data_IF_701203630043
#
_entry.id   IF_701203630043
#
_cell.length_a   1.000
_cell.length_b   1.000
_cell.length_c   1.000
_cell.angle_alpha   90.00
_cell.angle_beta   90.00
_cell.angle_gamma   90.00
#
_symmetry.space_group_name_H-M   'P 1'
#
loop_
_entity.id
_entity.type
_entity.pdbx_description
1 polymer ?
#
# COMPACT_ATOMS: atom_id res chain seq x y z
N UNK A 1 -20.84 16.58 6.55
CA UNK A 1 -20.05 15.79 6.14
C UNK A 1 -19.23 16.11 4.52
N UNK A 2 -18.31 16.97 4.35
CA UNK A 2 -18.06 17.65 2.92
C UNK A 2 -17.34 16.70 2.44
N UNK A 3 -17.93 15.51 1.61
CA UNK A 3 -17.33 14.82 -0.12
C UNK A 3 -16.38 15.71 -0.55
N UNK A 4 -14.76 15.29 0.33
CA UNK A 4 -13.87 15.96 -0.69
C UNK A 4 -14.16 15.66 -1.98
N UNK A 5 -13.79 16.69 -3.32
CA UNK A 5 -13.69 16.25 -4.38
C UNK A 5 -12.73 15.27 -4.72
N UNK A 6 -13.02 14.46 -5.35
CA UNK A 6 -12.30 13.03 -6.29
C UNK A 6 -11.11 14.05 -7.23
N UNK A 7 -10.00 13.61 -6.70
CA UNK A 7 -9.29 14.30 -8.26
C UNK A 7 -8.34 13.49 -8.51
N UNK A 8 -8.04 13.30 -9.79
CA UNK A 8 -7.36 12.21 -10.48
C UNK A 8 -6.10 12.92 -11.15
N UNK A 9 -5.10 12.44 -11.12
CA UNK A 9 -3.37 12.39 -11.73
C UNK A 9 -3.27 11.53 -12.61
N UNK A 10 -3.03 11.49 -13.81
CA UNK A 10 -2.54 10.46 -14.71
C UNK A 10 -0.49 11.04 -15.05
N UNK A 11 -0.13 9.92 -14.73
CA UNK A 11 1.50 9.95 -14.99
C UNK A 11 1.84 9.03 -15.91
N UNK A 12 3.37 8.60 -16.62
CA UNK A 12 3.74 7.81 -17.29
C UNK A 12 5.40 7.77 -16.42
N UNK A 13 5.55 6.40 -15.89
CA UNK A 13 6.13 6.05 -15.05
C UNK A 13 7.17 5.34 -16.55
N UNK A 14 8.52 5.11 -16.24
CA UNK A 14 9.15 4.39 -17.14
C UNK A 14 10.57 3.39 -16.44
N UNK A 15 10.56 2.52 -16.02
CA UNK A 15 11.26 1.73 -15.68
C UNK A 15 11.31 1.66 -13.66
N UNK A 16 11.16 0.71 -13.04
CA UNK A 16 11.22 0.11 -11.51
C UNK A 16 11.71 1.30 -10.26
N UNK A 17 12.48 2.04 -11.09
CA UNK A 17 13.53 3.51 -10.12
C UNK A 17 12.62 4.26 -9.75
N UNK A 18 11.81 4.92 -11.12
CA UNK A 18 10.85 5.76 -11.26
C UNK A 18 9.93 5.65 -10.75
N UNK A 19 8.89 4.30 -10.69
CA UNK A 19 7.87 3.78 -9.94
C UNK A 19 8.60 3.99 -8.15
N UNK A 20 9.69 3.12 -8.12
CA UNK A 20 10.21 3.49 -6.36
C UNK A 20 10.39 5.32 -5.99
N UNK A 21 11.07 5.74 -7.04
CA UNK A 21 11.08 7.31 -6.51
C UNK A 21 9.44 7.50 -6.29
N UNK A 22 8.28 7.48 -7.12
CA UNK A 22 7.02 7.62 -7.19
C UNK A 22 6.32 7.45 -5.51
N UNK A 23 6.66 6.33 -5.16
CA UNK A 23 6.43 5.67 -4.17
C UNK A 23 7.03 6.83 -2.70
N UNK A 24 8.56 7.03 -2.90
CA UNK A 24 9.37 7.79 -1.75
C UNK A 24 8.34 8.93 -1.43
N UNK A 25 8.29 9.52 -2.41
CA UNK A 25 7.63 11.07 -2.38
C UNK A 25 5.83 10.74 -2.21
N UNK A 26 5.55 9.54 -2.32
CA UNK A 26 4.07 9.40 -1.39
C UNK A 26 4.23 9.38 -0.25
N UNK A 27 5.00 8.30 0.31
CA UNK A 27 5.54 8.09 1.81
C UNK A 27 5.80 9.67 2.60
N UNK A 28 6.75 10.07 1.88
CA UNK A 28 7.20 11.52 2.37
C UNK A 28 6.19 12.53 2.84
N UNK A 29 4.89 12.03 2.19
CA UNK A 29 3.84 12.88 2.03
C UNK A 29 3.05 12.84 2.88
N UNK A 30 2.72 11.42 3.57
CA UNK A 30 1.71 10.70 3.95
C UNK A 30 1.92 10.73 5.85
N UNK A 31 0.86 10.42 6.37
CA UNK A 31 0.89 9.87 7.69
C UNK A 31 -0.09 9.24 7.53
N UNK A 32 -0.15 8.90 9.12
CA UNK A 32 -1.00 7.96 9.70
C UNK A 32 -2.77 7.90 9.15
N UNK A 33 -3.19 7.14 8.41
CA UNK A 33 -4.73 6.81 8.04
C UNK A 33 -5.01 6.42 6.82
N UNK A 34 -3.33 6.92 6.02
CA UNK A 34 -3.27 7.20 4.43
C UNK A 34 -3.61 5.39 4.16
N UNK A 35 -4.41 4.73 3.06
CA UNK A 35 -4.53 4.15 2.84
C UNK A 35 -4.87 4.20 0.72
N UNK A 36 -3.34 2.70 0.74
CA UNK A 36 -3.21 2.99 -0.83
C UNK A 36 -3.15 1.55 -1.77
N UNK A 37 -4.42 1.59 -2.28
CA UNK A 37 -5.55 0.89 -3.10
C UNK A 37 -4.32 0.92 -4.27
N UNK A 38 -3.77 -0.27 -4.77
CA UNK A 38 -3.17 -0.50 -5.29
C UNK A 38 -3.29 -1.66 -6.60
N UNK A 39 -4.53 -1.59 -7.76
CA UNK A 39 -5.13 -2.15 -8.90
C UNK A 39 -3.72 -2.36 -9.98
N UNK A 40 -3.75 -3.74 -10.70
CA UNK A 40 -3.38 -3.72 -11.65
C UNK A 40 -2.53 -4.85 -11.97
N UNK A 41 -2.37 -5.78 -13.51
CA UNK A 41 -1.62 -6.29 -13.43
C UNK A 41 -0.73 -7.14 -12.91
N UNK A 42 -0.53 -8.46 -13.05
CA UNK A 42 0.67 -8.95 -12.72
C UNK A 42 2.09 -8.13 -13.23
N UNK A 43 2.98 -7.43 -12.47
CA UNK A 43 4.02 -7.09 -12.70
C UNK A 43 4.12 -5.53 -13.17
N UNK A 44 2.84 -5.30 -12.93
CA UNK A 44 2.40 -3.60 -13.16
C UNK A 44 3.58 -2.84 -12.12
N UNK A 45 4.06 -3.22 -11.58
CA UNK A 45 4.96 -2.12 -10.35
C UNK A 45 4.17 -2.14 -8.81
N UNK A 46 3.23 -2.83 -8.71
CA UNK A 46 2.62 -2.60 -7.46
C UNK A 46 3.49 -2.32 -5.93
N UNK A 47 4.32 -4.09 -6.00
CA UNK A 47 5.38 -4.11 -5.28
C UNK A 47 6.28 -3.01 -5.20
N UNK A 48 7.08 -2.39 -6.61
CA UNK A 48 7.81 -1.38 -6.83
C UNK A 48 7.58 -0.56 -5.70
N UNK A 49 6.24 0.00 -6.21
CA UNK A 49 5.70 1.59 -5.73
C UNK A 49 5.35 1.37 -3.95
N UNK A 50 5.16 0.24 -3.69
CA UNK A 50 5.53 -0.15 -1.64
C UNK A 50 6.64 -0.03 -1.55
N UNK A 51 7.94 -0.50 -2.09
CA UNK A 51 9.09 -0.31 -1.78
C UNK A 51 9.64 1.14 -1.83
N UNK A 52 9.24 1.26 -2.87
CA UNK A 52 9.27 3.15 -2.70
C UNK A 52 8.45 3.77 -1.38
N UNK A 53 7.52 3.61 -1.46
CA UNK A 53 6.44 3.83 0.01
C UNK A 53 7.39 3.46 1.57
N UNK A 54 7.13 2.62 1.92
CA UNK A 54 8.51 1.99 2.80
C UNK A 54 9.51 2.67 3.04
N UNK A 55 10.54 3.18 2.05
CA UNK A 55 11.51 3.98 2.33
C UNK A 55 11.02 5.73 2.22
N UNK A 56 10.12 6.21 1.93
CA UNK A 56 9.46 7.85 2.27
C UNK A 56 9.20 7.38 3.54
N UNK A 57 8.72 6.27 4.41
CA UNK A 57 8.25 5.63 5.75
C UNK A 57 9.29 6.24 6.63
N UNK A 58 10.17 6.09 6.29
CA UNK A 58 11.39 5.74 7.00
C UNK A 58 11.67 4.22 7.67
N UNK A 59 10.90 3.45 7.03
CA UNK A 59 10.87 1.81 7.22
C UNK A 59 12.64 1.36 6.45
N UNK A 60 13.18 0.98 7.92
CA UNK A 60 14.54 0.06 7.77
C UNK A 60 14.46 -1.40 7.39
N UNK A 61 15.16 -1.73 6.07
CA UNK A 61 15.01 -3.13 5.63
C UNK A 61 14.51 -3.20 4.00
N UNK A 62 14.28 -4.61 4.02
CA UNK A 62 13.74 -5.02 2.78
C UNK A 62 12.45 -5.15 2.57
N UNK A 63 11.79 -4.85 1.89
CA UNK A 63 10.06 -5.00 1.71
C UNK A 63 10.09 -5.83 0.53
N UNK A 64 9.32 -6.99 0.92
CA UNK A 64 9.05 -7.85 -0.51
C UNK A 64 7.47 -7.86 -0.88
N UNK A 65 6.97 -8.38 -1.40
CA UNK A 65 5.70 -8.42 -1.62
C UNK A 65 5.23 -9.93 -0.92
N UNK A 66 4.12 -9.65 0.11
CA UNK A 66 3.54 -10.77 1.15
C UNK A 66 2.54 -11.53 0.68
N UNK A 67 2.96 -11.99 -0.59
CA UNK A 67 1.79 -13.04 -1.56
C UNK A 67 1.47 -13.86 -1.26
N UNK A 68 2.47 -14.77 0.04
CA UNK A 68 1.66 -16.29 0.68
C UNK A 68 1.45 -16.14 2.58
N UNK A 69 2.23 -15.02 3.09
CA UNK A 69 1.74 -14.26 4.01
C UNK A 69 0.64 -13.52 4.36
N UNK A 70 -0.17 -13.31 3.44
CA UNK A 70 -0.96 -12.19 2.96
C UNK A 70 -0.90 -10.51 3.55
N UNK A 71 0.13 -10.34 4.59
CA UNK A 71 0.28 -9.55 5.34
C UNK A 71 1.45 -8.82 5.93
N UNK A 72 2.70 -7.72 5.86
CA UNK A 72 3.43 -7.68 6.64
C UNK A 72 3.82 -6.70 7.16
N UNK A 73 3.77 -6.54 8.35
CA UNK A 73 3.99 -4.80 9.14
C UNK A 73 5.71 -4.89 8.92
N UNK A 74 5.86 -3.54 8.67
CA UNK A 74 7.20 -3.03 8.46
C UNK A 74 7.43 -1.49 9.73
N UNK A 75 8.21 -1.54 10.45
CA UNK A 75 8.13 -1.06 11.26
C UNK A 75 9.40 0.56 10.78
N UNK A 76 8.52 1.78 11.29
CA UNK A 76 9.70 2.65 10.99
C UNK A 76 8.79 3.88 11.39
N UNK A 77 9.30 5.27 11.37
CA UNK A 77 8.50 6.66 12.08
C UNK A 77 7.92 6.30 12.18
N UNK A 78 6.62 5.85 10.97
CA UNK A 78 5.05 5.49 10.28
C UNK A 78 5.71 4.43 10.22
N UNK A 79 4.51 3.49 10.54
CA UNK A 79 4.39 1.81 10.13
C UNK A 79 3.83 1.75 9.02
N UNK A 80 4.35 0.68 8.10
CA UNK A 80 3.62 0.32 6.87
C UNK A 80 3.09 -1.25 7.18
N UNK A 81 2.02 -1.22 7.26
CA UNK A 81 1.51 -2.39 6.99
C UNK A 81 1.06 -3.15 5.45
N UNK A 82 1.92 -3.54 4.60
CA UNK A 82 1.95 -3.91 3.41
C UNK A 82 0.96 -5.13 3.12
N UNK A 83 0.13 -5.23 2.77
CA UNK A 83 -1.01 -6.56 1.97
C UNK A 83 -0.79 -6.82 0.84
N UNK A 84 -1.10 -8.12 0.35
CA UNK A 84 -0.87 -8.74 -0.77
C UNK A 84 -2.43 -9.59 -0.92
N UNK A 85 -3.44 -9.06 -1.64
CA UNK A 85 -4.57 -9.83 -1.74
C UNK A 85 -4.67 -10.62 -2.73
N UNK A 86 -3.60 -11.04 -3.29
CA UNK A 86 -3.60 -11.90 -4.95
C UNK A 86 -3.97 -13.37 -4.39
N UNK A 87 -3.82 -13.81 -3.18
CA UNK A 87 -3.96 -15.12 -2.95
C UNK A 87 -5.40 -15.25 -2.00
N UNK A 88 -6.11 -14.39 -1.47
CA UNK A 88 -7.69 -14.04 -1.04
C UNK A 88 -8.35 -15.04 -1.98
N UNK A 89 -9.47 -15.58 -1.29
CA UNK A 89 -10.78 -16.08 -2.40
C UNK A 89 -11.76 -15.64 -1.34
N UNK A 90 -12.28 -14.94 -0.24
CA UNK A 90 -13.30 -13.97 0.18
C UNK A 90 -12.56 -12.79 0.69
N UNK A 91 -13.10 -11.38 -0.62
CA UNK A 91 -12.99 -9.86 -0.20
C UNK A 91 -13.14 -9.90 1.54
N UNK A 92 -13.98 -10.35 2.43
CA UNK A 92 -14.26 -9.74 3.33
C UNK A 92 -12.98 -10.41 4.66
N UNK A 93 -11.58 -11.39 4.23
CA UNK A 93 -10.96 -12.46 4.87
C UNK A 93 -10.17 -11.30 5.69
N UNK A 94 -9.75 -10.32 4.85
CA UNK A 94 -9.08 -9.07 5.62
C UNK A 94 -9.66 -8.40 6.70
N UNK A 95 -10.72 -8.11 6.69
CA UNK A 95 -11.38 -7.34 7.61
C UNK A 95 -11.75 -8.18 8.89
N UNK A 96 -12.04 -9.47 9.39
CA UNK A 96 -11.58 -10.41 10.16
C UNK A 96 -10.62 -10.81 10.49
N UNK A 97 -9.43 -10.03 10.14
CA UNK A 97 -8.22 -9.52 10.88
C UNK A 97 -8.34 -8.39 11.66
N UNK A 98 -9.13 -7.45 11.93
CA UNK A 98 -8.85 -6.57 12.92
C UNK A 98 -7.71 -5.33 11.90
N UNK A 99 -7.45 -5.49 10.34
CA UNK A 99 -6.32 -4.69 9.95
C UNK A 99 -6.82 -2.83 10.00
N UNK A 100 -8.19 -2.48 10.13
CA UNK A 100 -8.59 -1.44 9.78
C UNK A 100 -8.10 -0.75 12.03
N UNK A 101 -8.09 -1.47 12.51
CA UNK A 101 -6.97 -1.10 14.08
C UNK A 101 -5.75 -0.12 13.43
N UNK A 102 -5.11 -0.80 12.46
CA UNK A 102 -3.86 -0.17 11.98
C UNK A 102 -4.06 1.25 11.48
N UNK A 103 -4.83 1.63 11.36
CA UNK A 103 -5.06 3.07 10.31
C UNK A 103 -4.62 4.61 11.19
N UNK A 104 -5.12 4.19 12.31
CA UNK A 104 -4.51 4.76 13.76
C UNK A 104 -3.05 4.57 13.58
N UNK A 105 -2.28 3.67 13.62
CA UNK A 105 -1.06 3.55 13.75
C UNK A 105 0.38 3.69 12.31
N UNK A 106 -0.53 3.77 11.35
CA UNK A 106 0.22 4.06 10.09
C UNK A 106 -0.15 4.11 8.96
N UNK A 107 0.50 3.60 7.82
CA UNK A 107 -0.12 3.65 6.56
C UNK A 107 -0.48 2.25 6.04
N UNK A 108 -1.51 1.99 5.55
CA UNK A 108 -1.87 0.22 4.78
C UNK A 108 -1.50 1.03 3.59
N UNK A 109 -0.93 -0.16 2.67
CA UNK A 109 -0.71 -0.47 1.09
C UNK A 109 -1.29 -2.12 0.81
N UNK A 110 -1.87 -2.00 -0.21
CA UNK A 110 -2.66 -3.07 -0.32
C UNK A 110 -2.74 -3.11 -2.00
N UNK A 111 -2.00 -4.70 -2.32
CA UNK A 111 -2.00 -4.64 -3.46
C UNK A 111 -3.17 -5.84 -3.83
N UNK A 112 -3.22 -5.60 -5.10
CA UNK A 112 -4.92 -6.45 -5.48
C UNK A 112 -6.00 -6.09 -4.70
N UNK A 113 -6.21 -4.40 -4.29
CA UNK A 113 -7.13 -4.09 -3.98
C UNK A 113 -8.49 -4.27 -4.82
N UNK A 114 -8.80 -4.08 -5.59
CA UNK A 114 -10.00 -4.96 -6.39
C UNK A 114 -10.48 -6.36 -5.75
N UNK A 115 -9.79 -7.27 -4.88
CA UNK A 115 -10.03 -8.17 -4.20
C UNK A 115 -10.61 -7.98 -3.19
N UNK A 116 -10.67 -6.95 -2.56
CA UNK A 116 -10.85 -6.98 -0.86
C UNK A 116 -11.70 -5.72 -0.54
N UNK A 117 -12.97 -5.83 0.30
CA UNK A 117 -13.41 -4.98 0.24
C UNK A 117 -13.38 -2.92 0.66
N UNK A 118 -14.42 -2.57 0.00
CA UNK A 118 -12.86 -0.97 -0.03
C UNK A 118 -13.41 -0.46 1.75
N UNK A 119 -12.58 0.07 1.71
CA UNK A 119 -12.24 1.04 3.31
C UNK A 119 -13.07 2.33 3.60
#
# INVERSE_FOLDING_TARGET
MTTAAERFHEVELVGVEVTEALGERIGQAAGCGLVVDLRGELGAGKTALVRGLARGLGVEGIVRSPTFIIASLHSGPISLLHVDAYRLDDPGELALHGWDDWLVEGVIAVEWADRVEPI
#
